data_IF_125866472023
#
_entry.id   IF_125866472023
#
_cell.length_a   1.000
_cell.length_b   1.000
_cell.length_c   1.000
_cell.angle_alpha   90.00
_cell.angle_beta   90.00
_cell.angle_gamma   90.00
#
_symmetry.space_group_name_H-M   'P 1'
#
loop_
_entity.id
_entity.type
_entity.pdbx_description
1 polymer ?
#
# COMPACT_ATOMS: atom_id res chain seq x y z
N UNK A 1 3.54 8.12 13.26
CA UNK A 1 3.34 8.78 12.09
C UNK A 1 4.60 9.27 11.56
N UNK A 2 4.74 9.19 10.12
CA UNK A 2 6.29 9.47 9.20
C UNK A 2 6.51 11.06 9.41
N UNK A 3 7.85 11.47 9.54
CA UNK A 3 8.41 12.52 9.02
C UNK A 3 8.97 12.10 7.55
N UNK A 4 8.80 13.70 7.03
CA UNK A 4 9.00 13.93 5.55
C UNK A 4 10.14 13.05 5.25
N UNK A 5 10.86 12.73 5.98
CA UNK A 5 12.25 12.21 5.57
C UNK A 5 11.97 10.73 5.78
N UNK A 6 11.32 10.48 5.95
CA UNK A 6 11.02 8.76 6.06
C UNK A 6 10.30 8.42 4.96
N UNK A 7 9.30 9.13 4.81
CA UNK A 7 8.49 9.00 3.48
C UNK A 7 9.26 9.36 2.26
N UNK A 8 10.28 10.04 1.87
CA UNK A 8 11.62 9.90 0.76
C UNK A 8 12.02 8.78 0.94
N UNK A 9 12.39 8.43 1.76
CA UNK A 9 13.45 7.38 1.95
C UNK A 9 12.29 6.06 1.58
N UNK A 10 10.96 6.34 2.17
CA UNK A 10 10.17 4.91 1.62
C UNK A 10 9.83 5.03 0.05
N UNK A 11 9.30 6.24 -0.56
CA UNK A 11 9.02 6.31 -1.63
C UNK A 11 10.28 5.66 -2.27
N UNK A 12 11.78 6.19 -2.18
CA UNK A 12 13.26 5.66 -2.81
C UNK A 12 12.96 4.16 -3.14
N UNK A 13 13.01 3.42 -2.03
CA UNK A 13 13.04 1.93 -1.67
C UNK A 13 11.78 1.22 -2.45
N UNK A 14 10.48 2.08 -2.76
CA UNK A 14 9.74 1.67 -3.46
C UNK A 14 9.56 1.40 -5.07
N UNK A 15 10.76 2.04 -5.48
CA UNK A 15 11.02 2.54 -6.75
C UNK A 15 11.09 1.18 -7.33
N UNK A 16 12.30 -0.26 -6.63
CA UNK A 16 12.58 -1.13 -7.06
C UNK A 16 11.50 -2.59 -6.21
N UNK A 17 10.72 -1.80 -6.19
CA UNK A 17 9.34 -2.96 -5.77
C UNK A 17 8.58 -3.19 -6.78
N UNK A 18 8.38 -4.16 -6.92
CA UNK A 18 7.30 -5.11 -7.88
C UNK A 18 5.70 -4.47 -6.94
N UNK A 19 4.85 -4.28 -8.01
CA UNK A 19 3.06 -5.11 -7.47
C UNK A 19 2.97 -6.09 -6.69
N UNK A 20 2.37 -6.26 -5.72
CA UNK A 20 2.32 -7.58 -5.35
C UNK A 20 1.05 -7.93 -5.89
N UNK A 21 -0.27 -7.07 -6.35
CA UNK A 21 -1.13 -7.79 -6.31
C UNK A 21 -2.07 -6.78 -7.39
N UNK A 22 -3.29 -6.79 -7.37
CA UNK A 22 -4.10 -6.14 -8.17
C UNK A 22 -5.67 -6.11 -7.32
N UNK A 23 -5.92 -4.63 -7.69
CA UNK A 23 -7.69 -4.58 -6.75
C UNK A 23 -8.00 -4.72 -8.32
N UNK A 24 -9.47 -5.73 -8.37
CA UNK A 24 -10.25 -5.46 -9.62
C UNK A 24 -11.40 -5.25 -9.37
N UNK A 25 -12.54 -5.47 -9.93
CA UNK A 25 -13.75 -5.43 -9.91
C UNK A 25 -14.23 -5.40 -9.36
N UNK A 26 -14.24 -6.33 -7.86
CA UNK A 26 -15.12 -5.94 -6.83
C UNK A 26 -14.45 -5.08 -5.74
N UNK A 27 -13.60 -4.11 -6.20
CA UNK A 27 -13.12 -3.24 -5.26
C UNK A 27 -12.07 -3.62 -3.95
N UNK A 28 -12.43 -3.07 -2.89
CA UNK A 28 -11.93 -3.36 -1.60
C UNK A 28 -12.79 -4.41 -1.04
N UNK A 29 -12.74 -5.21 -1.06
CA UNK A 29 -13.33 -6.32 -0.99
C UNK A 29 -12.64 -7.35 0.52
N UNK A 30 -13.42 -7.90 1.46
CA UNK A 30 -12.68 -8.57 2.80
C UNK A 30 -11.27 -9.41 2.45
N UNK A 31 -11.12 -10.01 1.17
CA UNK A 31 -9.77 -10.84 0.60
C UNK A 31 -8.83 -9.74 0.42
N UNK A 32 -9.08 -8.85 0.07
CA UNK A 32 -8.13 -7.75 -0.58
C UNK A 32 -7.40 -7.24 0.89
N UNK A 33 -8.64 -6.54 1.90
CA UNK A 33 -7.96 -6.05 3.20
C UNK A 33 -7.46 -7.14 3.58
N UNK A 34 -7.58 -8.68 3.54
CA UNK A 34 -6.73 -9.86 4.66
C UNK A 34 -5.41 -10.04 3.75
N UNK A 35 -5.08 -9.91 2.61
CA UNK A 35 -3.84 -9.81 1.54
C UNK A 35 -3.09 -8.90 1.94
N UNK A 36 -3.92 -7.52 1.96
CA UNK A 36 -2.75 -6.46 2.37
C UNK A 36 -1.87 -6.50 3.49
N UNK A 37 -3.37 -6.71 4.53
CA UNK A 37 -2.52 -7.09 6.09
C UNK A 37 -1.24 -8.12 5.88
N UNK A 38 -1.44 -9.01 5.74
CA UNK A 38 -0.36 -10.18 5.16
C UNK A 38 1.16 -10.03 4.66
N UNK A 39 0.57 -8.90 3.22
CA UNK A 39 1.93 -8.64 2.82
C UNK A 39 2.36 -7.67 3.73
N UNK A 40 1.24 -6.46 4.64
CA UNK A 40 2.02 -5.95 5.37
C UNK A 40 2.80 -6.19 6.48
N UNK A 41 2.28 -7.02 7.01
CA UNK A 41 3.34 -8.28 8.03
C UNK A 41 4.62 -8.67 7.36
N UNK A 42 4.65 -9.26 6.32
CA UNK A 42 5.54 -9.85 5.84
C UNK A 42 6.68 -8.74 5.18
N UNK A 43 6.37 -8.12 4.99
CA UNK A 43 7.36 -6.67 3.87
C UNK A 43 7.25 -5.44 4.28
N UNK A 44 6.36 -5.24 5.20
CA UNK A 44 6.28 -3.55 5.62
C UNK A 44 6.34 -2.40 4.27
N UNK A 45 6.42 -2.82 3.49
CA UNK A 45 6.43 -1.84 2.28
C UNK A 45 6.08 -2.28 0.96
N UNK A 46 5.10 -1.63 0.84
CA UNK A 46 4.14 -3.08 -0.54
C UNK A 46 3.76 -1.66 -1.70
N UNK A 47 3.58 -2.49 -2.94
CA UNK A 47 2.43 -1.45 -3.56
C UNK A 47 1.40 -3.07 -4.41
N UNK A 48 0.93 -1.80 -4.99
CA UNK A 48 -0.99 -2.62 -5.25
C UNK A 48 -1.38 -1.58 -6.58
N UNK A 49 -1.49 -2.44 -7.88
CA UNK A 49 -1.99 -1.66 -8.67
C UNK A 49 -3.59 -1.62 -8.62
N UNK A 50 -4.14 -0.76 -9.14
CA UNK A 50 -5.62 -0.42 -8.82
C UNK A 50 -6.34 -0.60 -10.71
N UNK A 51 -6.62 -1.59 -10.86
CA UNK A 51 -7.42 -1.40 -12.13
C UNK A 51 -8.26 -0.76 -13.00
N UNK A 52 -8.27 -0.34 -14.06
CA UNK A 52 -9.02 0.27 -14.84
C UNK A 52 -10.58 0.11 -14.25
N UNK A 53 -10.78 -0.85 -14.16
CA UNK A 53 -12.36 -1.41 -13.94
C UNK A 53 -12.52 -1.11 -13.08
N UNK A 54 -12.44 -0.94 -12.01
CA UNK A 54 -12.89 -0.23 -10.60
C UNK A 54 -13.03 1.21 -10.67
N UNK A 55 -14.57 1.44 -10.43
CA UNK A 55 -15.46 2.66 -10.64
C UNK A 55 -15.12 3.55 -9.83
N UNK A 56 -13.85 3.58 -8.51
CA UNK A 56 -14.06 4.21 -7.49
C UNK A 56 -12.62 5.00 -8.02
N UNK A 57 -12.27 6.38 -7.33
CA UNK A 57 -11.07 7.20 -8.01
C UNK A 57 -10.00 6.06 -6.91
N UNK A 58 -8.82 5.88 -7.64
CA UNK A 58 -7.63 5.31 -7.20
C UNK A 58 -7.56 5.85 -6.08
N UNK A 59 -7.40 7.07 -5.34
CA UNK A 59 -7.35 7.99 -4.27
C UNK A 59 -7.81 7.22 -2.99
N UNK A 60 -9.08 7.35 -3.52
CA UNK A 60 -10.71 6.59 -2.43
C UNK A 60 -10.19 5.42 -2.62
N UNK A 61 -9.66 4.41 -2.89
CA UNK A 61 -9.61 3.15 -3.32
C UNK A 61 -7.86 3.17 -1.89
N UNK A 62 -7.26 3.94 -2.52
CA UNK A 62 -6.17 4.23 -1.49
C UNK A 62 -6.17 4.23 0.36
N UNK A 63 -7.11 5.64 0.52
CA UNK A 63 -7.76 5.93 1.27
C UNK A 63 -8.09 4.58 2.79
N UNK A 64 -9.13 3.77 1.67
CA UNK A 64 -10.10 2.84 2.03
C UNK A 64 -9.24 2.09 2.35
N UNK A 65 -7.96 1.33 1.70
CA UNK A 65 -7.37 -0.17 1.98
C UNK A 65 -6.25 0.62 3.39
N UNK A 66 -5.91 1.60 3.22
CA UNK A 66 -4.73 1.90 4.61
C UNK A 66 -5.53 2.19 5.71
N UNK A 67 -6.73 2.96 5.38
CA UNK A 67 -7.63 2.90 7.01
C UNK A 67 -7.74 1.35 7.60
N UNK A 68 -8.16 1.03 6.75
CA UNK A 68 -9.26 -0.86 6.71
C UNK A 68 -7.71 -1.33 7.48
N UNK A 69 -6.17 -0.90 7.15
CA UNK A 69 -5.00 -1.70 7.64
C UNK A 69 -4.49 -1.42 8.81
N UNK A 70 -4.75 -0.16 8.94
CA UNK A 70 -3.87 0.94 9.82
C UNK A 70 -2.57 1.32 9.11
N UNK A 71 -2.34 1.43 7.66
CA UNK A 71 -0.94 1.41 6.90
C UNK A 71 -1.05 3.21 7.06
N UNK A 72 0.36 3.57 6.78
CA UNK A 72 0.46 4.53 5.69
C UNK A 72 0.50 4.73 4.21
N UNK A 73 -0.25 5.99 4.08
CA UNK A 73 -0.33 5.94 2.17
C UNK A 73 1.12 6.59 1.97
N UNK A 74 1.94 5.84 0.93
CA UNK A 74 3.52 6.61 1.41
C UNK A 74 3.16 7.72 -0.52
N UNK A 75 2.22 6.97 -1.38
CA UNK A 75 2.32 7.48 -2.60
C UNK A 75 1.83 6.95 -3.52
N UNK A 76 0.79 7.77 -4.35
CA UNK A 76 -0.03 7.39 -5.43
C UNK A 76 0.89 7.48 -6.78
N UNK A 77 1.09 6.91 -7.69
CA UNK A 77 1.62 6.72 -9.08
C UNK A 77 0.53 6.34 -9.87
N UNK A 78 -0.36 7.66 -10.85
CA UNK A 78 -1.00 6.72 -11.37
C UNK A 78 -1.92 6.11 -10.94
N UNK A 79 -2.03 4.32 -11.66
CA UNK A 79 -2.95 3.80 -10.31
C UNK A 79 -2.44 2.55 -9.74
N UNK A 80 -1.25 2.59 -9.07
CA UNK A 80 -0.19 2.12 -8.41
C UNK A 80 -0.45 3.38 -6.86
N UNK A 81 -0.20 2.53 -6.01
CA UNK A 81 -0.85 2.59 -4.63
C UNK A 81 0.75 2.11 -3.93
N UNK A 82 1.37 2.60 -2.96
CA UNK A 82 2.17 2.50 -1.79
C UNK A 82 2.14 2.67 -0.51
N UNK A 83 2.19 1.37 0.04
CA UNK A 83 1.69 1.69 1.70
C UNK A 83 2.96 1.07 2.57
N UNK A 84 3.21 1.59 3.49
CA UNK A 84 3.96 1.27 4.84
C UNK A 84 2.93 0.55 5.47
N UNK A 85 3.65 -0.28 6.83
CA UNK A 85 3.14 -0.16 8.00
C UNK A 85 4.28 -1.07 8.49
N UNK A 86 4.85 -0.62 9.83
CA UNK A 86 5.80 -1.32 10.69
C UNK A 86 5.42 -2.91 11.08
N UNK A 87 6.06 -3.67 11.23
CA UNK A 87 6.04 -5.19 11.53
C UNK A 87 6.88 -5.49 12.74
N UNK A 88 6.58 -6.17 13.12
CA UNK A 88 7.94 -7.12 14.49
C UNK A 88 9.06 -7.07 13.78
N UNK A 89 8.85 -7.64 12.14
CA UNK A 89 10.09 -7.78 11.58
C UNK A 89 11.70 -6.50 11.61
N UNK A 90 10.57 -5.45 11.75
CA UNK A 90 11.13 -4.15 11.67
C UNK A 90 12.20 -3.56 10.56
N UNK A 91 11.53 -4.19 9.18
CA UNK A 91 12.82 -4.28 7.72
C UNK A 91 13.52 -3.08 7.49
N UNK A 92 12.57 -2.09 7.68
CA UNK A 92 13.09 -0.51 7.25
C UNK A 92 13.73 0.33 8.41
N UNK A 93 13.43 -0.43 9.90
CA UNK A 93 14.20 0.41 10.55
C UNK A 93 13.67 1.77 10.89
N UNK A 94 12.31 2.00 11.28
CA UNK A 94 11.66 3.45 10.83
C UNK A 94 11.06 3.57 12.62
#
# INVERSE_FOLDING_TARGET
>A
MLTNKQVKYLRSKANTLDSLFQVGKDGVSKNVIAAVNNALEAQELIKINVLKTVDEEVRAVAYDIASSTNAELIQIIGRVIVLYRKSKKNIYEL
#
